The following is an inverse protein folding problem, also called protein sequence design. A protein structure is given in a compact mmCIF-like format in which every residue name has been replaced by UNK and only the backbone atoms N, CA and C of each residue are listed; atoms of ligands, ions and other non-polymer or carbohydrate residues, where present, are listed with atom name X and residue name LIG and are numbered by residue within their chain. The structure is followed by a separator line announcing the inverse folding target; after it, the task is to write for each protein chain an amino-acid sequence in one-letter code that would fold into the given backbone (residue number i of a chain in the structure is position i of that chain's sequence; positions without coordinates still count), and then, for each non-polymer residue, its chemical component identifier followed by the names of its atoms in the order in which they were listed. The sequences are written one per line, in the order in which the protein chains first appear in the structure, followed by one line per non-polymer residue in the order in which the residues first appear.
data_IF_360227534295
#
_entry.id   IF_360227534295
#
_cell.length_a   1.000
_cell.length_b   1.000
_cell.length_c   1.000
_cell.angle_alpha   90.00
_cell.angle_beta   90.00
_cell.angle_gamma   90.00
#
_symmetry.space_group_name_H-M   'P 1'
#
loop_
_entity.id
_entity.type
_entity.pdbx_description
1 polymer ?
#
# COMPACT_ATOMS: atom_id res chain seq x y z
N UNK A 1 -10.96 0.72 19.47
CA UNK A 1 -11.45 1.83 18.80
C UNK A 1 -11.71 0.42 17.54
N UNK A 2 -10.46 -0.01 16.94
CA UNK A 2 -10.14 -0.88 16.16
C UNK A 2 -11.41 -2.04 15.49
N UNK A 3 -12.01 -2.45 16.66
CA UNK A 3 -12.98 -4.10 16.64
C UNK A 3 -14.46 -3.02 16.77
N UNK A 4 -14.73 -2.18 17.32
CA UNK A 4 -15.55 -0.92 17.31
C UNK A 4 -16.31 -0.52 15.81
N UNK A 5 -15.16 -0.50 15.72
CA UNK A 5 -15.66 -0.11 13.63
C UNK A 5 -15.96 -1.05 12.68
N UNK A 6 -15.23 -2.33 13.04
CA UNK A 6 -15.21 -3.35 11.98
C UNK A 6 -17.02 -4.43 12.72
N UNK A 7 -17.07 -3.81 14.06
CA UNK A 7 -18.17 -4.02 14.44
C UNK A 7 -19.35 -3.43 13.87
N UNK A 8 -19.50 -1.86 13.64
CA UNK A 8 -20.14 -0.91 12.91
C UNK A 8 -20.24 -1.47 11.88
N UNK A 9 -19.49 -1.36 10.67
CA UNK A 9 -19.49 -2.15 9.26
C UNK A 9 -20.25 -3.35 9.33
N UNK A 10 -20.17 -4.46 9.67
CA UNK A 10 -21.18 -5.44 9.61
C UNK A 10 -22.25 -5.44 10.10
N UNK A 11 -22.67 -4.24 11.22
CA UNK A 11 -23.86 -4.44 11.62
C UNK A 11 -24.47 -3.36 10.06
N UNK A 12 -24.12 -2.70 9.76
CA UNK A 12 -24.47 -1.89 8.42
C UNK A 12 -25.10 -2.55 7.08
N UNK A 13 -24.21 -3.47 7.10
CA UNK A 13 -24.04 -4.61 6.17
C UNK A 13 -25.51 -5.14 6.05
N UNK A 14 -25.49 -5.83 7.22
CA UNK A 14 -26.73 -6.62 7.96
C UNK A 14 -27.70 -5.82 7.65
N UNK A 15 -27.97 -4.32 8.52
CA UNK A 15 -28.99 -3.47 8.52
C UNK A 15 -29.66 -2.80 6.85
N UNK A 16 -28.65 -3.12 5.92
CA UNK A 16 -29.12 -2.59 4.39
C UNK A 16 -29.87 -4.23 4.11
N UNK A 17 -29.16 -5.40 4.06
CA UNK A 17 -30.20 -6.82 3.78
C UNK A 17 -29.12 -7.84 3.37
N UNK A 18 -27.82 -7.33 3.09
CA UNK A 18 -26.80 -7.98 2.85
C UNK A 18 -26.95 -9.73 3.29
N UNK A 19 -26.56 -10.60 2.80
CA UNK A 19 -26.29 -11.59 3.61
C UNK A 19 -25.22 -12.59 3.83
N UNK A 20 -25.28 -13.53 4.90
CA UNK A 20 -24.11 -14.26 5.21
C UNK A 20 -22.97 -13.23 5.94
N UNK A 21 -23.42 -12.02 6.17
CA UNK A 21 -22.57 -11.29 7.38
C UNK A 21 -21.62 -12.02 8.26
N UNK A 22 -20.16 -11.99 8.09
CA UNK A 22 -19.65 -12.43 9.01
C UNK A 22 -18.04 -11.77 9.62
N UNK A 23 -17.48 -11.89 10.61
CA UNK A 23 -16.37 -11.17 11.34
C UNK A 23 -15.52 -12.13 11.92
N UNK A 24 -14.17 -12.58 11.23
CA UNK A 24 -13.26 -13.06 11.56
C UNK A 24 -12.87 -13.06 12.72
N UNK A 25 -12.36 -14.16 13.59
CA UNK A 25 -11.23 -13.36 14.58
C UNK A 25 -10.04 -12.48 14.48
N UNK A 26 -9.87 -12.62 13.23
CA UNK A 26 -8.70 -11.11 12.65
C UNK A 26 -9.27 -10.10 12.78
N UNK A 27 -10.65 -9.65 12.05
CA UNK A 27 -11.41 -8.66 11.47
C UNK A 27 -11.80 -8.22 10.98
N UNK A 28 -11.59 -9.59 9.80
CA UNK A 28 -12.13 -9.09 8.15
C UNK A 28 -13.94 -9.73 8.16
N UNK A 29 -14.00 -8.38 7.50
CA UNK A 29 -15.60 -8.57 7.42
C UNK A 29 -16.34 -9.18 6.72
N UNK A 30 -16.90 -10.05 6.00
CA UNK A 30 -17.41 -10.72 4.94
C UNK A 30 -18.47 -10.31 4.52
N UNK A 31 -19.45 -10.45 3.65
CA UNK A 31 -20.82 -10.35 3.40
C UNK A 31 -21.03 -10.98 1.77
N UNK A 32 -22.30 -11.52 1.40
CA UNK A 32 -22.80 -11.55 0.71
C UNK A 32 -24.24 -10.94 -0.53
N UNK A 33 -24.05 -10.67 -1.66
CA UNK A 33 -25.09 -10.73 -2.20
C UNK A 33 -25.97 -11.31 -2.97
N UNK A 34 -26.88 -12.19 -2.91
CA UNK A 34 -26.97 -13.52 -3.75
C UNK A 34 -27.43 -12.99 -5.45
N UNK A 35 -27.07 -13.36 -6.18
CA UNK A 35 -27.78 -13.30 -7.29
C UNK A 35 -29.27 -13.42 -7.88
N UNK A 36 -29.37 -11.67 -7.97
CA UNK A 36 -31.30 -12.04 -8.74
C UNK A 36 -31.64 -12.79 -9.34
N UNK A 37 -31.37 -13.24 -10.45
CA UNK A 37 -31.21 -14.50 -11.67
C UNK A 37 -30.65 -15.60 -11.80
N UNK A 38 -31.00 -16.10 -12.72
CA UNK A 38 -30.31 -17.48 -13.17
C UNK A 38 -29.58 -16.73 -14.29
N UNK A 39 -27.93 -16.31 -13.67
CA UNK A 39 -26.99 -16.01 -14.26
C UNK A 39 -25.47 -16.89 -14.42
N UNK A 40 -25.37 -17.70 -15.84
CA UNK A 40 -23.88 -18.23 -15.50
C UNK A 40 -22.95 -17.11 -15.86
N UNK A 41 -22.69 -16.35 -14.79
CA UNK A 41 -21.58 -15.52 -14.73
C UNK A 41 -20.31 -15.82 -13.39
N UNK A 42 -19.39 -15.33 -13.54
CA UNK A 42 -18.76 -15.14 -12.50
C UNK A 42 -18.93 -14.55 -11.00
N UNK A 43 -18.84 -14.83 -10.13
CA UNK A 43 -19.00 -14.47 -8.95
C UNK A 43 -17.90 -13.35 -8.54
N UNK A 44 -17.99 -12.19 -8.25
CA UNK A 44 -17.54 -10.90 -8.68
C UNK A 44 -17.08 -10.51 -6.53
N UNK A 45 -15.80 -9.91 -6.58
CA UNK A 45 -15.56 -9.71 -5.43
C UNK A 45 -15.28 -8.15 -5.31
N UNK A 46 -15.81 -7.27 -4.11
CA UNK A 46 -15.02 -6.07 -3.90
C UNK A 46 -14.51 -5.80 -2.31
N UNK A 47 -13.46 -5.19 -2.62
CA UNK A 47 -12.84 -5.05 -1.62
C UNK A 47 -12.04 -3.77 -1.01
N UNK A 48 -12.34 -3.40 0.15
CA UNK A 48 -11.39 -1.92 0.48
C UNK A 48 -11.40 -2.63 1.91
N UNK A 49 -10.09 -1.41 2.17
CA UNK A 49 -9.48 -1.79 4.01
C UNK A 49 -9.97 -0.69 4.93
N UNK A 50 -10.12 -1.07 6.21
CA UNK A 50 -10.60 -0.53 7.72
C UNK A 50 -9.63 0.70 8.02
N UNK A 51 -8.70 0.11 8.28
CA UNK A 51 -7.63 0.89 9.45
C UNK A 51 -7.25 2.11 8.09
N UNK A 52 -6.06 2.77 8.86
CA UNK A 52 -5.80 3.91 8.50
C UNK A 52 -4.19 4.38 8.70
N UNK A 53 -3.21 4.99 7.96
CA UNK A 53 -2.03 5.15 8.30
C UNK A 53 -1.66 5.04 9.64
N UNK A 54 -0.57 4.70 10.47
CA UNK A 54 -0.27 4.96 12.05
C UNK A 54 0.48 6.09 11.74
N UNK A 55 1.06 6.94 10.71
CA UNK A 55 1.92 8.04 10.43
C UNK A 55 1.31 9.40 11.37
N UNK A 56 0.12 9.46 10.97
CA UNK A 56 -0.15 10.62 12.15
C UNK A 56 -1.99 9.93 12.88
N UNK A 57 -1.80 10.66 13.69
CA UNK A 57 -3.59 10.57 14.62
C UNK A 57 -4.71 10.66 13.32
N UNK A 58 -5.52 9.36 13.77
CA UNK A 58 -6.97 9.60 12.94
C UNK A 58 -8.01 9.44 14.00
N UNK A 59 -7.78 10.00 15.34
CA UNK A 59 -8.73 10.11 16.31
C UNK A 59 -9.56 11.72 16.21
N UNK A 60 -10.61 11.67 16.47
CA UNK A 60 -11.77 12.97 16.50
C UNK A 60 -11.24 13.95 15.47
N UNK A 61 -11.31 13.13 13.74
CA UNK A 61 -11.43 13.85 12.68
C UNK A 61 -12.25 14.83 12.39
N UNK A 62 -11.98 15.87 11.97
CA UNK A 62 -12.99 17.07 11.82
C UNK A 62 -13.33 17.56 10.32
N UNK A 63 -13.94 16.88 9.35
CA UNK A 63 -13.83 17.37 8.37
C UNK A 63 -14.40 18.67 8.06
N UNK A 64 -14.13 19.00 6.64
CA UNK A 64 -13.80 20.55 6.45
C UNK A 64 -14.64 20.49 4.64
N UNK A 65 -15.96 21.38 4.69
CA UNK A 65 -16.47 20.94 3.09
C UNK A 65 -15.78 22.67 2.69
N UNK A 66 -14.71 22.41 1.21
CA UNK A 66 -14.50 23.60 0.39
C UNK A 66 -15.41 23.37 -0.23
N UNK A 67 -16.37 24.17 -0.72
CA UNK A 67 -17.21 24.23 -1.85
C UNK A 67 -16.61 25.43 -2.64
N UNK A 68 -16.52 24.80 -4.12
CA UNK A 68 -16.33 25.04 -5.14
C UNK A 68 -14.76 25.94 -5.24
N UNK A 69 -13.92 25.07 -5.16
CA UNK A 69 -12.09 25.33 -4.97
C UNK A 69 -11.92 25.84 -5.80
N UNK A 70 -11.61 27.53 -5.25
CA UNK A 70 -11.10 28.29 -6.24
C UNK A 70 -9.50 28.32 -6.88
N UNK A 71 -8.70 27.20 -6.67
CA UNK A 71 -7.42 27.01 -6.68
C UNK A 71 -6.44 27.81 -5.78
N UNK A 72 -6.37 28.48 -4.92
CA UNK A 72 -5.70 29.04 -3.80
C UNK A 72 -5.61 28.53 -2.56
N UNK A 73 -4.36 28.88 -1.65
CA UNK A 73 -3.88 27.85 -0.57
C UNK A 73 -5.29 28.07 0.42
N UNK A 74 -5.79 26.75 1.04
CA UNK A 74 -6.45 26.12 1.92
C UNK A 74 -6.33 26.58 3.41
N UNK A 75 -6.96 26.96 3.56
CA UNK A 75 -6.30 27.39 5.19
C UNK A 75 -7.21 26.48 6.39
N UNK A 76 -6.49 25.45 6.21
CA UNK A 76 -7.01 24.00 7.70
C UNK A 76 -7.14 24.56 8.83
N UNK A 77 -6.74 25.15 9.54
CA UNK A 77 -7.13 25.56 10.98
C UNK A 77 -6.09 27.27 11.48
N UNK A 78 -6.72 28.07 11.13
CA UNK A 78 -5.80 29.40 11.57
C UNK A 78 -5.67 29.39 12.82
N UNK A 79 -5.99 28.67 14.49
CA UNK A 79 -5.70 28.93 15.11
C UNK A 79 -3.97 28.09 15.45
N UNK A 80 -3.86 27.20 14.66
CA UNK A 80 -2.57 26.68 14.38
C UNK A 80 -1.67 27.28 13.43
N UNK A 81 -2.21 27.96 12.49
CA UNK A 81 -1.47 28.45 11.31
C UNK A 81 -1.31 27.00 10.12
N UNK A 82 -2.44 26.53 10.10
CA UNK A 82 -2.06 25.38 9.47
C UNK A 82 -2.69 25.25 7.89
N UNK A 83 -2.11 25.30 7.19
CA UNK A 83 -2.36 25.53 5.52
C UNK A 83 -2.15 24.38 4.70
N UNK A 84 -2.55 24.18 3.77
CA UNK A 84 -2.53 23.43 2.54
C UNK A 84 -2.68 24.88 0.89
N UNK A 85 -1.06 24.36 0.89
CA UNK A 85 -0.43 25.45 0.29
C UNK A 85 -0.38 24.83 -1.33
N UNK A 86 -1.19 25.48 -2.86
CA UNK A 86 -0.83 25.04 -3.75
C UNK A 86 0.84 25.05 -4.45
N UNK A 87 1.97 25.66 -3.25
CA UNK A 87 2.91 25.57 -3.28
C UNK A 87 3.79 24.01 -3.28
N UNK A 88 3.37 23.80 -2.25
CA UNK A 88 3.24 22.11 -1.28
C UNK A 88 2.72 21.13 -1.95
N UNK A 89 1.60 21.18 -2.88
CA UNK A 89 0.65 20.22 -3.47
C UNK A 89 0.38 21.06 -4.67
N UNK A 90 0.74 21.18 -5.82
CA UNK A 90 0.55 21.51 -7.02
C UNK A 90 -0.37 21.11 -7.70
N UNK A 91 -1.26 19.65 -7.43
CA UNK A 91 -2.00 19.14 -8.03
C UNK A 91 -3.12 19.44 -7.55
N UNK A 92 -3.37 20.31 -6.33
CA UNK A 92 -4.55 21.11 -6.26
C UNK A 92 -5.26 21.61 -7.23
N UNK A 93 -4.64 22.63 -7.90
CA UNK A 93 -4.96 22.76 -9.35
C UNK A 93 -6.08 22.25 -10.24
N UNK A 94 -5.61 20.73 -9.96
CA UNK A 94 -6.53 19.75 -10.56
C UNK A 94 -8.34 19.92 -10.37
N UNK A 95 -8.32 20.63 -8.95
CA UNK A 95 -9.65 20.34 -8.42
C UNK A 95 -10.27 21.56 -8.36
N UNK A 96 -10.05 22.76 -9.16
CA UNK A 96 -10.96 23.99 -9.22
C UNK A 96 -11.86 23.89 -9.70
N UNK A 97 -13.09 24.18 -9.40
CA UNK A 97 -14.71 24.19 -9.39
C UNK A 97 -14.92 22.76 -8.49
N UNK A 98 -14.43 22.58 -7.75
CA UNK A 98 -14.85 21.39 -7.51
C UNK A 98 -14.93 21.01 -5.64
N UNK A 99 -15.85 20.83 -5.18
CA UNK A 99 -16.10 20.53 -4.15
C UNK A 99 -15.05 19.34 -3.30
N UNK A 100 -14.06 20.10 -2.62
CA UNK A 100 -13.26 19.46 -1.61
C UNK A 100 -14.00 19.21 0.04
N UNK A 101 -13.52 17.82 0.42
CA UNK A 101 -13.59 17.84 2.00
C UNK A 101 -11.87 17.56 2.10
N UNK A 102 -11.66 18.44 3.09
CA UNK A 102 -9.92 18.20 4.56
C UNK A 102 -10.73 18.14 5.43
N UNK A 103 -8.87 17.89 6.29
CA UNK A 103 -9.48 17.77 7.80
C UNK A 103 -8.80 19.47 8.03
N UNK A 104 -9.18 19.67 9.69
CA UNK A 104 -8.45 20.60 10.15
C UNK A 104 -6.74 20.96 10.44
N UNK A 105 -6.20 19.51 9.57
CA UNK A 105 -4.99 19.65 9.44
C UNK A 105 -4.11 18.89 10.78
N UNK A 106 -5.05 18.62 11.93
CA UNK A 106 -4.37 18.08 13.11
C UNK A 106 -4.49 16.39 13.30
N UNK A 107 -5.57 15.81 12.43
CA UNK A 107 -5.60 14.32 11.68
C UNK A 107 -5.22 13.61 10.28
N UNK A 108 -5.59 13.26 10.23
CA UNK A 108 -5.85 12.49 8.89
C UNK A 108 -6.94 12.51 8.49
N UNK A 109 -7.63 12.55 7.23
CA UNK A 109 -8.91 12.20 7.18
C UNK A 109 -9.29 11.36 6.83
N UNK A 110 -8.83 10.45 6.38
CA UNK A 110 -8.64 8.46 6.35
C UNK A 110 -10.09 8.67 4.91
N UNK A 111 -9.58 9.02 4.31
CA UNK A 111 -10.37 8.63 2.78
C UNK A 111 -10.03 7.50 2.49
N UNK A 112 -8.59 7.21 2.69
CA UNK A 112 -7.82 6.05 2.34
C UNK A 112 -8.10 5.34 3.58
N UNK A 113 -8.83 4.32 3.34
CA UNK A 113 -9.75 3.68 2.39
C UNK A 113 -11.06 3.77 2.78
N UNK A 114 -11.71 4.53 3.74
CA UNK A 114 -13.20 4.69 4.25
C UNK A 114 -13.83 5.39 2.75
N UNK A 115 -13.46 5.49 1.75
CA UNK A 115 -14.35 6.00 0.63
C UNK A 115 -14.67 4.56 -0.08
N UNK A 116 -13.71 3.76 -0.29
CA UNK A 116 -14.21 2.51 -0.84
C UNK A 116 -15.06 2.00 -0.31
N UNK A 117 -14.98 1.96 1.12
CA UNK A 117 -16.34 1.26 1.71
C UNK A 117 -17.22 1.92 1.67
N UNK A 118 -17.35 3.12 1.24
CA UNK A 118 -18.65 4.49 1.06
C UNK A 118 -19.20 3.83 0.05
N UNK A 119 -18.42 3.51 -0.81
CA UNK A 119 -18.75 3.11 -2.27
C UNK A 119 -19.29 1.66 -2.33
N UNK A 120 -19.03 1.03 -2.21
CA UNK A 120 -19.27 -0.63 -1.74
C UNK A 120 -20.36 -0.66 -0.93
N UNK A 121 -20.48 -0.13 0.13
CA UNK A 121 -22.14 -0.09 0.71
C UNK A 121 -23.05 0.97 0.15
N UNK A 122 -22.58 1.80 -0.35
CA UNK A 122 -23.63 2.34 -1.52
C UNK A 122 -24.32 1.48 -3.05
N UNK A 123 -22.99 0.70 -3.27
CA UNK A 123 -23.18 0.10 -4.05
C UNK A 123 -24.36 -1.29 -3.70
N UNK A 124 -23.68 -1.77 -2.52
CA UNK A 124 -24.59 -3.13 -1.68
C UNK A 124 -25.96 -2.21 -1.81
N UNK A 125 -26.33 -1.49 -1.34
CA UNK A 125 -27.64 -0.79 -0.90
C UNK A 125 -28.81 -0.63 -1.90
N UNK A 126 -27.75 -0.05 -3.43
CA UNK A 126 -28.70 0.03 -4.59
C UNK A 126 -29.02 -1.19 -5.11
N UNK A 127 -28.40 -2.34 -5.29
CA UNK A 127 -28.70 -3.63 -5.90
C UNK A 127 -29.73 -3.76 -4.99
N UNK A 128 -29.16 -4.05 -3.60
CA UNK A 128 -30.51 -4.43 -2.71
C UNK A 128 -32.18 -3.99 -2.26
N UNK A 129 -32.37 -2.21 -2.85
CA UNK A 129 -33.11 -1.70 -2.79
C UNK A 129 -33.98 -1.69 -4.69
N UNK A 130 -32.90 -2.05 -5.60
CA UNK A 130 -33.46 -2.02 -6.80
C UNK A 130 -33.04 -3.42 -7.53
N UNK A 131 -34.14 -4.09 -7.63
CA UNK A 131 -34.15 -5.37 -7.99
C UNK A 131 -34.38 -5.21 -9.29
N UNK A 132 -34.53 -4.28 -10.41
CA UNK A 132 -34.27 -3.96 -11.36
C UNK A 132 -33.02 -4.14 -12.26
N UNK A 133 -32.33 -4.15 -11.51
CA UNK A 133 -30.64 -4.46 -11.87
C UNK A 133 -29.88 -5.90 -12.00
N UNK A 134 -30.10 -6.47 -12.81
CA UNK A 134 -29.63 -7.27 -12.99
C UNK A 134 -28.08 -7.91 -12.64
N UNK A 135 -27.97 -8.59 -11.82
CA UNK A 135 -26.43 -8.93 -11.17
C UNK A 135 -26.78 -10.36 -10.75
N UNK A 136 -24.92 -10.81 -10.98
CA UNK A 136 -24.16 -12.25 -10.36
C UNK A 136 -24.79 -11.68 -8.92
N UNK A 137 -23.72 -13.00 -8.33
CA UNK A 137 -23.31 -13.14 -7.06
C UNK A 137 -22.03 -12.24 -6.44
N UNK A 138 -22.22 -11.19 -5.95
CA UNK A 138 -21.32 -10.26 -5.62
C UNK A 138 -20.54 -10.71 -4.26
N UNK A 139 -19.55 -10.96 -3.76
CA UNK A 139 -18.60 -11.14 -2.44
C UNK A 139 -18.67 -9.45 -2.17
N UNK A 140 -18.64 -9.57 -0.67
CA UNK A 140 -18.20 -8.64 -0.30
C UNK A 140 -16.85 -8.56 1.00
N UNK A 141 -15.88 -8.17 0.64
CA UNK A 141 -14.73 -8.58 2.05
C UNK A 141 -14.24 -6.79 2.84
N UNK A 142 -14.36 -6.40 3.91
CA UNK A 142 -13.48 -5.36 4.25
C UNK A 142 -12.05 -6.16 5.44
N UNK A 143 -11.14 -5.32 4.74
CA UNK A 143 -10.12 -5.82 5.22
C UNK A 143 -9.35 -4.72 6.42
N UNK A 144 -8.73 -5.73 7.14
CA UNK A 144 -7.72 -4.81 8.02
C UNK A 144 -6.19 -4.75 8.09
N UNK A 145 -5.64 -3.90 8.60
CA UNK A 145 -4.21 -3.62 8.21
C UNK A 145 -3.52 -3.59 7.16
N UNK A 146 -4.20 -2.97 6.38
CA UNK A 146 -3.77 -2.84 5.20
C UNK A 146 -2.22 -1.96 5.18
N UNK A 147 -2.42 -0.94 5.93
CA UNK A 147 -1.61 0.47 6.02
C UNK A 147 0.07 0.04 7.12
N UNK A 148 -0.23 -1.31 6.74
CA UNK A 148 0.92 -1.92 7.96
C UNK A 148 1.41 -2.92 6.72
N UNK A 149 1.11 -3.38 6.03
CA UNK A 149 1.46 -4.43 4.77
C UNK A 149 1.00 -5.76 5.20
N UNK A 150 -0.18 -6.31 6.11
CA UNK A 150 -0.59 -7.38 7.04
C UNK A 150 -1.90 -7.81 6.47
N UNK A 151 -2.26 -6.60 5.40
CA UNK A 151 -4.23 -7.03 5.04
C UNK A 151 -4.76 -8.03 4.47
N UNK A 152 -3.44 -9.07 4.22
CA UNK A 152 -4.23 -9.92 3.45
C UNK A 152 -3.49 -11.51 4.34
N UNK A 153 -2.99 -10.96 5.50
CA UNK A 153 -1.66 -12.36 6.31
C UNK A 153 -3.49 -13.45 6.46
N UNK A 154 -4.36 -13.32 6.85
CA UNK A 154 -5.48 -14.26 7.37
C UNK A 154 -6.84 -13.81 6.32
N UNK A 155 -6.60 -13.39 5.57
CA UNK A 155 -7.94 -13.35 4.65
C UNK A 155 -7.84 -14.90 3.78
N UNK A 156 -9.09 -15.30 3.53
CA UNK A 156 -9.62 -16.79 3.89
C UNK A 156 -9.90 -16.44 2.25
N UNK A 157 -8.95 -16.75 0.91
CA UNK A 157 -9.25 -16.30 -0.52
C UNK A 157 -10.30 -17.40 -0.65
N UNK A 158 -10.35 -18.93 -0.54
CA UNK A 158 -10.84 -19.94 -0.50
C UNK A 158 -12.28 -19.64 -0.17
N UNK A 159 -12.83 -19.55 1.13
CA UNK A 159 -14.04 -19.42 2.26
C UNK A 159 -14.60 -18.32 1.94
N UNK A 160 -14.10 -17.37 1.06
CA UNK A 160 -14.53 -15.87 0.57
C UNK A 160 -15.22 -16.05 -0.58
N UNK A 161 -14.99 -16.86 -1.83
CA UNK A 161 -15.48 -17.64 -2.57
C UNK A 161 -15.86 -16.32 -3.96
N UNK A 162 -14.94 -15.58 -4.51
CA UNK A 162 -15.25 -14.90 -5.44
C UNK A 162 -14.30 -15.34 -6.61
N UNK A 163 -14.81 -15.61 -7.52
CA UNK A 163 -13.81 -16.01 -9.06
C UNK A 163 -13.06 -15.17 -9.23
N UNK A 164 -13.05 -13.99 -8.95
CA UNK A 164 -12.29 -12.50 -9.56
C UNK A 164 -12.64 -11.53 -8.53
N UNK A 165 -11.88 -10.55 -8.44
CA UNK A 165 -11.91 -9.15 -7.44
C UNK A 165 -11.35 -8.07 -7.61
N UNK A 166 -12.04 -7.12 -7.51
CA UNK A 166 -11.43 -5.62 -7.61
C UNK A 166 -11.31 -5.06 -5.65
N UNK A 167 -9.97 -4.18 -5.79
CA UNK A 167 -9.78 -3.41 -4.96
C UNK A 167 -10.21 -2.20 -5.05
N UNK A 168 -11.21 -1.57 -4.00
CA UNK A 168 -11.53 -0.46 -4.59
C UNK A 168 -11.13 0.24 -3.17
N UNK A 169 -9.88 0.64 -3.60
CA UNK A 169 -8.84 1.61 -3.08
C UNK A 169 -8.20 2.64 -4.05
N UNK A 170 -7.74 3.87 -3.79
CA UNK A 170 -6.69 4.18 -4.38
C UNK A 170 -6.32 5.78 -4.66
N UNK A 171 -6.05 6.28 -5.64
CA UNK A 171 -5.34 7.40 -5.96
C UNK A 171 -6.46 8.00 -6.70
N UNK A 172 -6.26 8.89 -7.93
CA UNK A 172 -7.18 9.92 -8.61
C UNK A 172 -8.36 9.13 -9.60
N UNK A 173 -8.86 10.01 -9.58
CA UNK A 173 -10.70 9.57 -10.60
C UNK A 173 -10.13 8.80 -11.80
N UNK A 174 -10.48 7.73 -11.88
CA UNK A 174 -10.10 7.12 -13.22
C UNK A 174 -8.83 6.22 -13.25
N UNK A 175 -8.39 5.98 -12.25
CA UNK A 175 -6.82 5.27 -12.25
C UNK A 175 -7.03 3.90 -11.92
N UNK A 176 -6.80 2.89 -12.92
CA UNK A 176 -6.76 1.70 -12.66
C UNK A 176 -5.58 0.84 -12.32
N UNK A 177 -4.93 0.21 -11.81
CA UNK A 177 -4.02 -0.74 -11.68
C UNK A 177 -4.35 -2.07 -11.75
N UNK A 178 -3.36 -3.13 -12.40
CA UNK A 178 -3.02 -4.28 -12.29
C UNK A 178 -1.65 -4.80 -12.73
N UNK A 179 -0.83 -3.90 -12.10
CA UNK A 179 0.49 -4.42 -11.83
C UNK A 179 1.15 -3.55 -10.63
N UNK A 180 1.73 -4.32 -10.22
CA UNK A 180 2.67 -4.31 -9.02
C UNK A 180 4.10 -4.44 -9.15
N UNK A 181 4.62 -4.01 -8.13
CA UNK A 181 6.33 -4.21 -7.90
C UNK A 181 6.33 -5.40 -7.34
N UNK A 182 7.57 -6.51 -7.73
CA UNK A 182 8.01 -7.57 -7.13
C UNK A 182 8.80 -6.75 -6.18
N UNK A 183 8.58 -7.12 -5.25
CA UNK A 183 9.20 -6.72 -3.33
C UNK A 183 10.04 -8.02 -2.48
N UNK A 184 11.11 -7.48 -2.14
CA UNK A 184 11.42 -7.50 -1.14
C UNK A 184 12.27 -6.73 -0.30
N UNK A 185 12.69 -7.18 1.41
CA UNK A 185 13.22 -6.62 1.90
C UNK A 185 14.69 -7.10 2.19
N UNK A 186 15.49 -6.07 2.09
CA UNK A 186 16.91 -6.92 2.82
C UNK A 186 17.46 -6.22 3.96
N UNK A 187 18.23 -6.90 4.21
CA UNK A 187 18.62 -6.36 5.84
C UNK A 187 20.34 -6.94 5.52
N UNK A 188 20.95 -5.75 6.13
CA UNK A 188 22.46 -5.86 6.10
C UNK A 188 22.89 -5.96 7.10
N UNK A 189 24.01 -6.81 7.99
CA UNK A 189 24.34 -6.95 9.58
C UNK A 189 25.60 -6.79 9.09
N UNK A 190 26.58 -5.55 9.81
CA UNK A 190 28.05 -5.52 9.71
C UNK A 190 28.52 -5.99 11.24
N UNK A 191 29.44 -6.61 11.05
CA UNK A 191 30.33 -6.95 12.48
C UNK A 191 31.46 -6.21 12.00
N UNK A 192 31.96 -5.44 12.99
CA UNK A 192 33.25 -4.45 13.19
C UNK A 192 33.82 -4.94 14.64
N UNK A 193 35.23 -4.26 14.58
CA UNK A 193 35.75 -4.82 15.95
C UNK A 193 36.49 -3.31 15.86
N UNK A 194 36.07 -3.05 17.29
CA UNK A 194 36.65 -1.64 17.75
C UNK A 194 37.89 -1.66 18.71
N UNK A 195 38.88 -1.12 18.40
CA UNK A 195 40.18 -1.07 18.74
C UNK A 195 40.72 0.33 19.29
N UNK A 196 40.95 0.94 20.27
CA UNK A 196 41.60 2.15 20.36
C UNK A 196 42.42 2.96 19.43
N UNK A 197 41.61 4.10 19.11
CA UNK A 197 42.06 4.37 18.22
C UNK A 197 43.79 4.58 17.73
N UNK A 198 44.68 4.94 18.73
CA UNK A 198 46.36 5.42 18.81
C UNK A 198 46.83 3.61 18.44
N UNK A 199 45.92 2.81 18.36
CA UNK A 199 46.49 1.23 17.87
C UNK A 199 45.88 0.19 17.22
N UNK A 200 45.03 1.06 16.14
CA UNK A 200 43.67 0.29 15.15
C UNK A 200 44.71 0.54 14.31
N UNK A 201 45.65 0.85 13.60
CA UNK A 201 45.76 0.68 12.05
C UNK A 201 46.11 -0.97 11.98
N UNK A 202 45.19 -1.36 11.00
CA UNK A 202 45.60 -2.83 10.77
C UNK A 202 44.58 -3.77 11.13
N UNK A 203 43.65 -3.06 12.41
CA UNK A 203 43.01 -4.39 13.35
C UNK A 203 42.03 -3.81 13.37
N UNK A 204 41.50 -2.37 13.46
CA UNK A 204 40.21 -2.17 13.57
C UNK A 204 39.31 -2.39 12.32
N UNK A 205 38.22 -2.74 12.58
CA UNK A 205 37.43 -2.95 11.45
C UNK A 205 35.87 -2.04 11.67
N UNK A 206 35.42 -0.61 11.14
CA UNK A 206 34.34 0.26 11.51
C UNK A 206 33.23 -0.05 10.95
N UNK A 207 32.58 -0.70 11.03
CA UNK A 207 31.29 -1.60 11.07
C UNK A 207 30.27 -0.63 9.95
N UNK A 208 30.48 0.88 10.42
CA UNK A 208 29.87 1.96 9.80
C UNK A 208 30.54 2.47 8.78
N UNK A 209 31.49 2.65 8.40
CA UNK A 209 32.41 2.53 7.27
C UNK A 209 32.54 1.64 6.26
N UNK A 210 32.55 -0.10 6.63
CA UNK A 210 32.12 -0.82 5.71
C UNK A 210 30.53 -1.11 5.41
N UNK A 211 29.82 -0.70 6.17
CA UNK A 211 28.01 0.29 5.56
C UNK A 211 27.97 0.89 4.69
N UNK A 212 28.76 1.86 4.33
CA UNK A 212 28.83 3.18 3.97
C UNK A 212 29.72 2.72 2.70
N UNK A 213 30.25 1.64 2.10
CA UNK A 213 30.94 0.83 1.37
C UNK A 213 29.99 0.13 0.72
N UNK A 214 29.30 -0.75 1.11
CA UNK A 214 27.89 -1.63 0.86
C UNK A 214 27.05 -0.66 0.27
N UNK A 215 26.42 0.21 0.64
CA UNK A 215 26.36 1.45 -0.25
C UNK A 215 26.39 1.93 -1.03
N UNK A 216 27.83 2.30 -1.37
CA UNK A 216 28.24 2.90 -2.54
C UNK A 216 28.76 1.64 -3.68
N UNK A 217 28.55 0.41 -3.38
CA UNK A 217 28.48 -0.62 -4.18
C UNK A 217 27.42 -0.83 -5.14
N UNK A 218 26.18 -0.56 -4.29
CA UNK A 218 24.85 -0.33 -5.25
C UNK A 218 25.02 0.94 -6.21
N UNK A 219 24.32 0.23 -7.39
CA UNK A 219 23.91 1.73 -8.69
C UNK A 219 23.55 3.05 -7.94
N UNK A 220 23.78 4.04 -8.40
CA UNK A 220 23.76 5.07 -7.65
C UNK A 220 22.55 5.67 -8.26
N UNK A 221 22.47 5.34 -9.59
CA UNK A 221 20.61 5.48 -10.40
C UNK A 221 19.61 5.06 -9.74
N UNK A 222 20.04 3.38 -9.38
CA UNK A 222 18.88 2.87 -8.97
C UNK A 222 18.05 3.14 -7.80
N UNK A 223 17.77 4.43 -7.16
CA UNK A 223 17.29 5.07 -6.14
C UNK A 223 15.90 5.36 -5.89
N UNK A 224 14.98 5.43 -5.52
CA UNK A 224 13.49 6.49 -5.38
C UNK A 224 13.59 7.88 -6.15
N UNK A 225 14.69 8.42 -5.52
CA UNK A 225 14.86 9.66 -5.86
C UNK A 225 15.25 10.02 -7.41
N UNK A 226 15.62 9.05 -8.04
CA UNK A 226 16.40 8.84 -9.96
C UNK A 226 15.46 7.90 -10.72
N UNK A 227 14.21 7.19 -9.90
CA UNK A 227 13.59 6.17 -10.81
C UNK A 227 12.33 6.36 -11.15
N UNK A 228 11.55 6.20 -12.48
CA UNK A 228 10.12 6.15 -12.31
C UNK A 228 9.50 5.39 -13.12
N UNK A 229 8.13 5.11 -13.27
CA UNK A 229 7.54 4.07 -13.83
C UNK A 229 7.95 2.61 -13.51
N UNK A 230 8.41 1.92 -14.16
CA UNK A 230 8.88 0.40 -14.11
C UNK A 230 10.35 0.22 -13.87
N UNK A 231 10.77 1.01 -13.32
CA UNK A 231 12.47 1.17 -13.21
C UNK A 231 12.36 0.67 -11.68
N UNK A 232 13.32 -0.11 -11.45
CA UNK A 232 13.48 -0.39 -10.20
C UNK A 232 14.86 0.07 -9.31
N UNK A 233 14.60 -0.60 -7.87
CA UNK A 233 15.51 0.37 -6.83
C UNK A 233 15.61 -0.22 -6.02
N UNK A 234 16.61 0.06 -5.49
CA UNK A 234 17.28 0.07 -3.61
C UNK A 234 16.99 1.47 -2.99
N UNK A 235 16.30 1.30 -2.15
CA UNK A 235 15.65 2.22 -1.07
C UNK A 235 16.55 1.54 0.63
N UNK A 236 17.76 2.35 0.51
CA UNK A 236 18.04 2.59 2.24
C UNK A 236 16.77 3.56 3.12
N UNK A 237 16.09 2.66 3.83
CA UNK A 237 15.08 3.56 4.03
C UNK A 237 15.89 3.21 5.91
N UNK A 238 16.12 2.74 6.59
CA UNK A 238 17.07 2.76 7.46
C UNK A 238 18.88 2.44 8.22
N UNK A 239 19.62 2.82 8.57
CA UNK A 239 20.71 2.78 8.90
C UNK A 239 21.26 3.06 10.23
N UNK A 240 21.67 2.33 11.06
CA UNK A 240 21.98 2.75 12.59
C UNK A 240 22.74 1.27 13.59
N UNK A 241 23.52 2.37 14.44
CA UNK A 241 25.34 1.02 14.42
C UNK A 241 26.40 1.78 15.31
N UNK A 242 26.68 1.49 15.50
CA UNK A 242 28.30 2.06 15.61
C UNK A 242 29.72 0.81 14.96
N UNK A 243 30.58 1.62 15.95
CA UNK A 243 32.00 0.87 15.65
C UNK A 243 31.66 -0.52 15.32
N UNK A 244 31.17 -1.51 16.11
CA UNK A 244 31.23 -3.10 16.58
C UNK A 244 30.26 -3.31 15.64
N UNK A 245 28.96 -2.98 15.84
CA UNK A 245 27.64 -3.42 14.69
C UNK A 245 27.35 -2.34 14.00
N UNK A 246 26.65 -2.33 12.59
CA UNK A 246 25.67 -1.66 12.02
C UNK A 246 24.78 -2.36 11.20
N UNK A 247 23.83 -2.11 10.85
CA UNK A 247 22.62 -2.79 10.51
C UNK A 247 21.89 -1.57 9.71
N UNK A 248 21.67 -2.19 8.05
CA UNK A 248 21.13 -1.13 7.14
C UNK A 248 20.08 -2.09 6.31
N UNK A 249 18.88 -0.92 6.32
CA UNK A 249 17.54 -1.88 5.86
C UNK A 249 17.19 -1.32 4.46
N UNK A 250 16.87 -1.79 3.61
CA UNK A 250 16.61 -1.43 2.22
C UNK A 250 15.69 -2.21 1.54
N UNK A 251 14.11 -1.68 1.08
CA UNK A 251 13.19 -2.06 -0.06
C UNK A 251 13.97 -2.41 -1.21
N UNK A 252 13.90 -3.82 -1.57
CA UNK A 252 14.36 -3.68 -2.77
C UNK A 252 13.21 -3.84 -3.65
N UNK A 253 12.71 -3.19 -4.81
CA UNK A 253 11.32 -3.30 -5.95
C UNK A 253 11.99 -2.91 -7.29
N UNK A 254 11.08 -4.32 -7.80
CA UNK A 254 11.10 -4.10 -9.37
C UNK A 254 10.32 -4.77 -10.10
N UNK A 255 9.44 -4.33 -10.98
CA UNK A 255 8.54 -4.91 -12.05
C UNK A 255 8.88 -6.38 -12.93
N UNK A 256 9.77 -6.45 -13.28
CA UNK A 256 10.61 -7.23 -13.59
C UNK A 256 10.75 -8.41 -13.26
N UNK A 257 10.56 -9.88 -12.90
CA UNK A 257 10.98 -10.49 -12.23
C UNK A 257 12.50 -10.98 -12.50
N UNK A 258 13.17 -11.03 -13.64
CA UNK A 258 14.42 -10.96 -13.12
C UNK A 258 15.34 -10.63 -13.06
N UNK A 259 14.50 -8.76 -13.39
CA UNK A 259 15.82 -7.69 -12.98
C UNK A 259 15.81 -7.53 -11.28
N UNK A 260 14.53 -7.80 -10.20
CA UNK A 260 14.45 -8.32 -9.54
C UNK A 260 14.91 -9.06 -8.59
N UNK A 261 15.38 -10.32 -9.70
CA UNK A 261 16.20 -11.65 -8.66
C UNK A 261 17.71 -11.13 -9.13
N UNK A 262 18.05 -10.40 -10.03
CA UNK A 262 19.07 -9.88 -10.23
C UNK A 262 19.67 -8.84 -9.04
N UNK A 263 18.74 -7.84 -8.65
CA UNK A 263 19.01 -7.18 -7.77
C UNK A 263 19.52 -7.41 -6.21
N UNK A 264 18.89 -8.60 -5.90
CA UNK A 264 18.80 -9.43 -4.81
C UNK A 264 20.21 -10.24 -4.89
N UNK A 265 20.53 -10.86 -5.91
CA UNK A 265 21.68 -11.21 -6.10
C UNK A 265 23.11 -10.70 -6.43
N UNK A 266 22.57 -9.59 -6.70
CA UNK A 266 23.81 -7.53 -6.31
C UNK A 266 24.32 -8.02 -4.89
N UNK A 267 22.96 -7.37 -3.69
CA UNK A 267 23.01 -7.34 -2.85
C UNK A 267 23.65 -8.35 -1.84
N UNK A 268 23.67 -10.19 -2.43
CA UNK A 268 24.88 -11.26 -1.87
C UNK A 268 26.00 -11.24 -2.60
N UNK A 269 26.19 -10.27 -3.90
CA UNK A 269 27.61 -10.91 -4.21
C UNK A 269 28.60 -9.23 -3.73
N UNK A 270 27.88 -8.09 -3.08
CA UNK A 270 28.40 -7.19 -2.21
C UNK A 270 28.70 -7.99 -0.94
N UNK A 271 28.29 -8.06 -0.52
CA UNK A 271 27.78 -8.75 1.18
C UNK A 271 29.38 -9.81 0.76
N UNK A 272 29.40 -10.95 -0.26
CA UNK A 272 30.47 -11.76 0.08
C UNK A 272 32.04 -11.16 -0.62
N UNK A 273 31.48 -10.19 -1.36
CA UNK A 273 33.23 -9.36 -1.77
C UNK A 273 33.78 -8.51 -0.41
N UNK A 274 32.63 -8.32 0.04
CA UNK A 274 33.27 -7.62 1.34
C UNK A 274 33.54 -7.99 2.84
N UNK A 275 32.53 -9.59 2.71
CA UNK A 275 33.62 -10.56 3.49
C UNK A 275 35.35 -11.10 3.17
N UNK A 276 35.09 -11.31 1.72
CA UNK A 276 36.71 -11.22 1.39
C UNK A 276 37.48 -10.18 1.20
N UNK A 277 37.23 -9.22 1.36
CA UNK A 277 38.07 -7.73 2.11
C UNK A 277 38.29 -7.56 3.57
N UNK A 278 37.46 -8.11 4.16
CA UNK A 278 37.47 -7.92 5.81
C UNK A 278 37.68 -8.86 6.63
N UNK A 279 37.22 -10.10 6.08
CA UNK A 279 37.11 -11.67 6.57
C UNK A 279 35.65 -12.21 6.69
N UNK A 280 35.95 -13.42 6.40
CA UNK A 280 34.83 -14.24 6.67
C UNK A 280 33.37 -13.90 7.86
N UNK A 281 32.13 -13.71 7.58
CA UNK A 281 31.55 -13.38 8.78
C UNK A 281 31.35 -11.78 9.02
N UNK A 282 31.70 -11.25 8.41
CA UNK A 282 32.13 -9.51 8.35
C UNK A 282 30.25 -9.12 8.39
N UNK A 283 30.19 -9.29 6.92
CA UNK A 283 28.78 -9.02 6.45
C UNK A 283 27.67 -10.03 6.17
N UNK A 284 26.65 -10.31 7.29
CA UNK A 284 25.34 -10.69 6.70
C UNK A 284 24.77 -9.66 5.58
N UNK A 285 24.06 -10.60 5.10
CA UNK A 285 22.86 -10.44 3.92
C UNK A 285 21.78 -10.96 3.79
N UNK A 286 20.44 -10.62 4.27
CA UNK A 286 19.28 -11.69 4.60
C UNK A 286 18.35 -10.99 3.50
N UNK A 287 17.62 -11.72 2.95
CA UNK A 287 17.09 -10.95 2.19
C UNK A 287 15.46 -11.79 2.15
N UNK A 288 14.34 -11.32 1.95
CA UNK A 288 13.15 -11.49 2.06
C UNK A 288 11.75 -11.33 1.05
N UNK A 289 11.28 -12.21 0.17
CA UNK A 289 10.40 -11.54 -0.89
C UNK A 289 9.17 -11.12 0.29
N UNK A 290 8.44 -10.22 -0.22
CA UNK A 290 7.17 -9.60 0.58
C UNK A 290 6.13 -10.15 0.01
N UNK A 291 6.12 -9.41 -1.52
CA UNK A 291 5.11 -9.48 -2.57
C UNK A 291 5.66 -9.72 -3.85
N UNK A 292 4.80 -10.01 -4.68
CA UNK A 292 5.06 -10.44 -5.95
C UNK A 292 4.01 -9.85 -7.04
N UNK A 293 4.72 -9.14 -8.54
CA UNK A 293 3.91 -8.41 -8.96
C UNK A 293 2.63 -9.01 -9.69
N UNK A 294 1.23 -8.30 -9.34
CA UNK A 294 0.58 -9.46 -9.67
C UNK A 294 0.15 -9.39 -11.17
N UNK A 295 0.72 -8.56 -12.16
CA UNK A 295 0.51 -9.01 -13.36
C UNK A 295 0.51 -10.23 -14.56
N UNK A 296 1.23 -10.81 -13.48
CA UNK A 296 1.45 -12.30 -13.97
C UNK A 296 -0.24 -13.08 -13.94
N UNK A 297 -1.18 -12.82 -13.16
CA UNK A 297 -1.89 -13.28 -12.74
C UNK A 297 -3.19 -12.62 -13.20
N UNK A 298 -2.92 -11.09 -13.98
CA UNK A 298 -4.34 -10.75 -14.48
C UNK A 298 -4.28 -10.74 -15.70
N UNK A 299 -2.45 -11.32 -16.19
CA UNK A 299 -2.48 -10.83 -17.85
C UNK A 299 -3.26 -12.23 -18.60
N UNK A 300 -3.84 -13.15 -18.26
CA UNK A 300 -4.31 -14.46 -18.52
C UNK A 300 -5.93 -14.06 -18.41
N UNK A 301 -6.20 -12.56 -17.43
CA UNK A 301 -7.44 -12.37 -17.44
C UNK A 301 -8.25 -10.88 -17.66
N UNK A 302 -7.41 -10.16 -18.57
CA UNK A 302 -7.25 -8.45 -19.16
C UNK A 302 -8.57 -8.24 -19.75
N UNK A 303 -9.70 -9.15 -19.78
CA UNK A 303 -10.98 -8.64 -19.87
C UNK A 303 -11.66 -7.84 -18.26
N UNK A 304 -10.85 -8.29 -17.35
CA UNK A 304 -11.45 -7.78 -15.97
C UNK A 304 -11.27 -6.21 -16.41
N UNK A 305 -9.80 -5.52 -17.01
CA UNK A 305 -9.27 -4.16 -17.26
C UNK A 305 -10.22 -4.30 -18.50
N UNK A 306 -11.05 -4.62 -19.18
CA UNK A 306 -11.41 -3.93 -20.38
C UNK A 306 -12.92 -3.97 -19.58
N UNK A 307 -13.51 -4.14 -19.04
CA UNK A 307 -14.71 -4.00 -18.19
C UNK A 307 -14.94 -2.86 -16.95
N UNK A 308 -13.42 -2.58 -16.50
CA UNK A 308 -13.20 -2.10 -15.55
C UNK A 308 -13.42 -0.53 -16.19
N UNK A 309 -12.18 -0.66 -17.13
CA UNK A 309 -12.35 0.20 -17.88
C UNK A 309 -13.53 1.29 -18.86
N UNK A 310 -14.56 0.05 -18.88
CA UNK A 310 -16.06 0.47 -19.36
C UNK A 310 -16.62 1.19 -18.49
N UNK A 311 -16.79 0.53 -17.08
CA UNK A 311 -17.29 1.11 -16.18
C UNK A 311 -16.71 2.75 -15.77
N UNK A 312 -15.44 2.67 -15.54
CA UNK A 312 -15.25 4.21 -15.80
C UNK A 312 -15.27 5.23 -16.92
N UNK A 313 -15.32 4.81 -17.70
CA UNK A 313 -15.42 5.81 -19.05
C UNK A 313 -16.84 6.04 -18.92
N UNK A 314 -18.07 5.30 -18.48
CA UNK A 314 -19.02 5.59 -18.41
C UNK A 314 -19.28 6.75 -17.38
N UNK A 315 -19.17 6.52 -16.28
CA UNK A 315 -19.06 7.60 -15.37
C UNK A 315 -18.47 9.14 -15.58
N UNK A 316 -17.49 9.29 -16.50
CA UNK A 316 -17.19 10.39 -17.03
C UNK A 316 -17.93 11.39 -18.10
N UNK A 317 -19.10 10.31 -18.54
CA UNK A 317 -19.62 11.16 -19.31
C UNK A 317 -20.69 11.44 -19.21
N UNK A 318 -21.38 11.62 -17.51
CA UNK A 318 -22.16 11.87 -16.82
C UNK A 318 -21.77 13.26 -16.11
#
# INVERSE_FOLDING_TARGET
IRRQRQMCISDRLKNIGVKDVSMSEHGYVYGTIPANGDYNCQTVGFLAHMDTSPDCPDENVRPQLVKHYDGKDITLNKALGVKMTTKMFPFLKNYVGQDLITTDGTTLLGADDKAGIAEIMTMAETLLTHPEIPHGTIKIAFTPDEEVGHGVDFFDVPGWGADVAYTVDGGAWGEMEYETFNAASMKVTIHGSNIHPGSAKNKMKNSILIGLEFQSMLPENEKPQYTEKYEGFFHLNNIGGNVENTTLHYIVRDHDMARFEERKALGKKIGEFLNAKYGEGTVEVEIADTYYNMAEKIRPHMYLMDVAAEAVSYTHLT
#
